data_IF_767672928433
#
_entry.id   IF_767672928433
#
_cell.length_a   1.000
_cell.length_b   1.000
_cell.length_c   1.000
_cell.angle_alpha   90.00
_cell.angle_beta   90.00
_cell.angle_gamma   90.00
#
_symmetry.space_group_name_H-M   'P 1'
#
loop_
_entity.id
_entity.type
_entity.pdbx_description
1 polymer ?
#
# COMPACT_ATOMS: atom_id res chain seq x y z
N UNK A 1 31.28 -4.47 -12.49
CA UNK A 1 30.86 -3.56 -12.17
C UNK A 1 30.24 -3.49 -11.74
N UNK A 2 29.88 -3.63 -11.81
CA UNK A 2 29.45 -2.99 -11.37
C UNK A 2 28.73 -3.20 -11.27
N UNK A 3 28.61 -2.87 -11.73
CA UNK A 3 27.49 -2.49 -11.23
C UNK A 3 26.98 -2.39 -10.35
N UNK A 4 27.06 -2.11 -11.15
CA UNK A 4 25.68 -2.48 -10.54
C UNK A 4 25.68 -1.82 -9.97
N UNK A 5 25.66 -2.06 -9.87
CA UNK A 5 25.43 -1.99 -8.70
C UNK A 5 24.81 -0.87 -8.42
N UNK A 6 25.27 -0.08 -9.13
CA UNK A 6 24.63 1.40 -8.23
C UNK A 6 23.19 1.36 -8.33
N UNK A 7 22.44 0.31 -8.82
CA UNK A 7 21.44 0.42 -8.24
C UNK A 7 20.93 -1.05 -6.84
N UNK A 8 22.22 -0.87 -6.77
CA UNK A 8 21.95 -1.52 -5.69
C UNK A 8 21.81 -0.97 -4.25
N UNK A 9 22.20 0.43 -4.51
CA UNK A 9 22.33 1.17 -3.29
C UNK A 9 20.68 1.10 -3.10
N UNK A 10 19.73 1.12 -3.87
CA UNK A 10 18.66 1.70 -4.16
C UNK A 10 17.51 0.15 -3.66
N UNK A 11 16.95 0.72 -2.97
CA UNK A 11 15.83 -0.46 -2.82
C UNK A 11 14.49 0.16 -2.98
N UNK A 12 13.70 -0.53 -4.40
CA UNK A 12 12.78 0.04 -4.56
C UNK A 12 11.72 -0.36 -4.26
N UNK A 13 10.23 0.05 -3.99
CA UNK A 13 9.11 -0.64 -3.95
C UNK A 13 8.82 -2.05 -4.79
N UNK A 14 9.34 -2.01 -6.10
CA UNK A 14 9.61 -3.69 -6.49
C UNK A 14 9.69 -4.63 -5.73
N UNK A 15 10.47 -4.63 -4.91
CA UNK A 15 10.58 -5.68 -3.84
C UNK A 15 9.68 -6.13 -3.25
N UNK A 16 8.21 -5.22 -3.02
CA UNK A 16 7.00 -5.54 -2.52
C UNK A 16 6.47 -6.01 -3.75
N UNK A 17 5.26 -6.96 -3.57
CA UNK A 17 4.67 -7.56 -4.87
C UNK A 17 3.18 -6.75 -4.51
N UNK A 18 3.15 -5.77 -5.32
CA UNK A 18 1.55 -5.44 -5.09
C UNK A 18 1.13 -5.29 -6.04
N UNK A 19 -0.21 -6.26 -6.07
CA UNK A 19 -1.04 -5.80 -7.13
C UNK A 19 -2.27 -5.00 -7.49
N UNK A 20 -2.57 -4.33 -8.42
CA UNK A 20 -3.13 -3.32 -8.73
C UNK A 20 -4.81 -3.65 -8.56
N UNK A 21 -5.65 -3.91 -7.95
CA UNK A 21 -6.68 -3.95 -8.36
C UNK A 21 -7.66 -3.06 -8.69
N UNK A 22 -8.92 -3.07 -9.55
CA UNK A 22 -9.89 -2.19 -10.29
C UNK A 22 -11.46 -2.36 -9.52
N UNK A 23 -11.49 -3.31 -9.10
CA UNK A 23 -13.01 -3.30 -8.83
C UNK A 23 -13.06 -3.91 -7.26
N UNK A 24 -14.23 -3.53 -6.52
CA UNK A 24 -14.43 -3.55 -5.28
C UNK A 24 -14.70 -5.58 -5.32
N UNK A 25 -15.26 -5.75 -5.93
CA UNK A 25 -15.22 -7.22 -5.86
C UNK A 25 -13.77 -7.84 -5.48
N UNK A 26 -13.21 -7.80 -6.39
CA UNK A 26 -11.58 -7.92 -6.67
C UNK A 26 -10.92 -7.92 -5.09
N UNK A 27 -11.10 -6.58 -4.48
CA UNK A 27 -10.66 -6.20 -3.46
C UNK A 27 -10.86 -6.75 -2.06
N UNK A 28 -12.37 -7.14 -2.78
CA UNK A 28 -13.62 -8.10 -1.24
C UNK A 28 -12.80 -9.63 -1.38
N UNK A 29 -12.09 -9.89 -2.70
CA UNK A 29 -12.00 -11.50 -2.68
C UNK A 29 -10.53 -11.29 -2.17
N UNK A 30 -9.89 -10.97 -2.28
CA UNK A 30 -8.14 -10.23 -1.80
C UNK A 30 -8.63 -10.37 -0.10
N UNK A 31 -9.58 -9.87 0.12
CA UNK A 31 -9.84 -9.62 1.64
C UNK A 31 -10.36 -10.73 2.60
N UNK A 32 -10.93 -11.60 1.55
CA UNK A 32 -11.49 -13.18 1.64
C UNK A 32 -10.49 -14.14 1.93
N UNK A 33 -10.05 -14.24 0.90
CA UNK A 33 -8.66 -15.21 0.46
C UNK A 33 -7.72 -15.54 1.17
N UNK A 34 -7.26 -13.61 1.84
CA UNK A 34 -5.76 -13.95 2.28
C UNK A 34 -5.59 -13.45 3.99
N UNK A 35 -5.02 -14.21 5.08
CA UNK A 35 -5.23 -13.89 6.26
C UNK A 35 -5.20 -12.60 6.53
N UNK A 36 -3.65 -11.68 5.68
CA UNK A 36 -2.91 -10.67 6.13
C UNK A 36 -3.05 -9.98 4.86
N UNK A 37 -4.01 -8.97 5.06
CA UNK A 37 -3.59 -7.93 3.51
C UNK A 37 -3.42 -6.67 4.12
N UNK A 38 -3.12 -5.58 2.78
CA UNK A 38 -2.67 -4.17 3.48
C UNK A 38 -3.18 -3.82 2.10
N UNK A 39 -3.77 -2.80 1.98
CA UNK A 39 -4.57 -1.94 1.19
C UNK A 39 -4.02 -0.46 0.73
N UNK A 40 -3.57 -0.07 0.07
CA UNK A 40 -2.91 0.95 -0.24
C UNK A 40 -3.49 1.92 -0.97
N UNK A 41 -4.17 2.91 -1.08
CA UNK A 41 -4.89 3.60 -2.02
C UNK A 41 -3.77 4.76 -2.27
N UNK A 42 -3.90 4.80 -3.52
CA UNK A 42 -2.85 5.96 -4.27
C UNK A 42 -3.38 6.46 -5.04
N UNK A 43 -2.63 7.72 -5.81
CA UNK A 43 -3.21 8.35 -6.64
C UNK A 43 -1.47 8.59 -8.05
N UNK A 44 -1.81 9.02 -8.97
CA UNK A 44 -0.42 9.43 -9.39
C UNK A 44 -0.04 10.66 -9.34
N UNK A 45 -1.26 11.60 -8.86
CA UNK A 45 -0.85 13.04 -8.73
C UNK A 45 -0.57 13.32 -7.26
N UNK A 46 -0.36 12.38 -6.30
CA UNK A 46 -0.24 12.53 -5.03
C UNK A 46 1.10 12.33 -4.46
N UNK A 47 1.90 13.69 -4.33
CA UNK A 47 2.86 13.87 -3.76
C UNK A 47 3.32 13.00 -2.64
N UNK A 48 2.73 12.47 -1.26
CA UNK A 48 2.83 11.84 -0.41
C UNK A 48 2.35 10.36 -0.79
N UNK A 49 2.06 9.70 -1.87
CA UNK A 49 1.71 8.73 -2.11
C UNK A 49 3.76 8.43 -2.59
N UNK A 50 3.71 9.17 -3.14
CA UNK A 50 5.53 9.14 -3.89
C UNK A 50 6.23 8.99 -2.98
N UNK A 51 6.26 9.74 -1.65
CA UNK A 51 7.31 9.75 -1.02
C UNK A 51 6.68 8.48 -0.07
N UNK A 52 5.74 8.15 0.05
CA UNK A 52 5.26 6.60 0.70
C UNK A 52 6.40 5.62 0.11
N UNK A 53 6.26 5.55 -1.21
CA UNK A 53 7.06 4.20 -2.20
C UNK A 53 8.02 4.60 -2.12
N UNK A 54 8.80 6.51 -2.29
CA UNK A 54 10.42 6.41 -2.22
C UNK A 54 11.06 6.34 -0.66
N UNK A 55 10.45 6.31 0.35
CA UNK A 55 10.95 6.94 1.57
C UNK A 55 10.35 5.01 2.20
N UNK A 56 9.27 4.88 2.26
CA UNK A 56 8.95 3.85 3.64
C UNK A 56 8.61 2.55 3.17
N UNK A 57 8.21 2.29 1.61
CA UNK A 57 8.19 0.65 1.18
C UNK A 57 9.71 0.53 0.29
N UNK A 58 10.30 1.70 0.33
CA UNK A 58 11.84 1.02 -0.14
C UNK A 58 12.67 0.68 1.20
N UNK A 59 12.08 0.64 2.29
CA UNK A 59 12.90 0.71 3.27
C UNK A 59 13.06 -1.09 3.87
N UNK A 60 14.13 -1.67 4.17
CA UNK A 60 14.20 -3.29 4.08
C UNK A 60 13.52 -3.49 4.86
N UNK A 61 13.78 -2.49 6.13
CA UNK A 61 13.12 -3.60 7.34
C UNK A 61 11.16 -3.20 7.30
N UNK A 62 10.76 -2.17 6.76
CA UNK A 62 9.20 -2.31 6.38
C UNK A 62 9.28 -3.78 5.49
N UNK A 63 9.99 -3.77 4.38
CA UNK A 63 9.59 -5.12 3.41
C UNK A 63 9.78 -5.95 4.28
N UNK A 64 10.17 -6.39 5.32
CA UNK A 64 10.55 -7.25 5.97
C UNK A 64 9.41 -8.05 6.89
N UNK A 65 8.93 -6.88 7.38
CA UNK A 65 8.07 -7.02 8.17
C UNK A 65 6.98 -6.79 7.19
N UNK A 66 6.22 -6.30 6.21
CA UNK A 66 5.44 -7.03 5.16
C UNK A 66 5.29 -8.41 4.58
N UNK A 67 6.39 -9.31 4.45
CA UNK A 67 6.21 -10.76 4.28
C UNK A 67 5.13 -11.23 4.94
N UNK A 68 4.75 -12.12 4.08
CA UNK A 68 3.37 -13.10 4.36
C UNK A 68 1.52 -11.96 4.33
N UNK A 69 2.07 -10.92 3.79
CA UNK A 69 0.98 -9.74 3.68
C UNK A 69 0.35 -9.97 2.38
N UNK A 70 -0.39 -9.96 1.66
CA UNK A 70 -1.19 -9.57 0.47
C UNK A 70 -1.28 -8.11 0.08
N UNK A 71 -0.51 -7.89 -1.08
CA UNK A 71 -0.36 -6.20 -0.88
C UNK A 71 -1.24 -5.89 -1.97
N UNK A 72 -1.88 -5.05 -2.17
CA UNK A 72 -2.62 -4.51 -3.07
C UNK A 72 -2.78 -2.67 -3.41
N UNK A 73 -2.72 -2.03 -4.04
CA UNK A 73 -2.64 -0.98 -4.43
C UNK A 73 -3.89 -0.52 -5.29
N UNK A 74 -4.76 0.32 -4.72
CA UNK A 74 -6.20 0.77 -5.06
C UNK A 74 -5.80 2.09 -5.86
N UNK A 75 -5.52 2.38 -6.98
CA UNK A 75 -5.23 3.80 -7.87
C UNK A 75 -6.75 4.49 -7.98
N UNK A 76 -6.56 5.78 -7.54
CA UNK A 76 -8.12 6.78 -7.43
C UNK A 76 -7.29 8.11 -8.77
N UNK A 77 -6.38 7.59 -9.50
CA UNK A 77 -5.93 8.71 -10.13
C UNK A 77 -7.36 9.88 -10.84
N UNK A 78 -8.09 8.38 -11.24
CA UNK A 78 -9.12 8.95 -12.44
C UNK A 78 -10.21 9.62 -11.96
N UNK A 79 -10.25 9.55 -10.35
CA UNK A 79 -11.45 9.82 -9.51
C UNK A 79 -12.91 9.52 -10.26
N UNK A 80 -12.89 8.67 -10.92
CA UNK A 80 -14.17 8.23 -11.87
C UNK A 80 -15.26 7.45 -10.52
N UNK A 81 -16.26 6.95 -11.02
CA UNK A 81 -17.35 6.59 -10.21
C UNK A 81 -16.77 5.12 -9.29
N UNK A 82 -16.69 4.51 -10.37
CA UNK A 82 -16.04 3.53 -9.28
C UNK A 82 -15.23 3.51 -8.52
N UNK A 83 -13.78 4.23 -8.52
CA UNK A 83 -12.87 4.68 -7.70
C UNK A 83 -13.61 5.28 -6.83
N UNK A 84 -14.49 6.80 -7.09
CA UNK A 84 -15.15 7.02 -6.21
C UNK A 84 -16.11 6.28 -4.94
N UNK A 85 -16.59 4.84 -5.84
CA UNK A 85 -17.42 4.55 -4.49
C UNK A 85 -16.09 3.54 -3.97
N UNK A 86 -15.36 3.22 -3.93
CA UNK A 86 -14.21 2.21 -3.60
C UNK A 86 -13.65 3.10 -2.65
N UNK A 87 -13.72 4.36 -2.56
CA UNK A 87 -13.00 5.26 -1.68
C UNK A 87 -14.12 5.44 -0.70
N UNK A 88 -15.37 5.61 -1.30
CA UNK A 88 -16.36 5.52 -0.19
C UNK A 88 -16.75 4.41 0.78
N UNK A 89 -16.29 3.33 0.03
CA UNK A 89 -16.81 1.84 0.63
C UNK A 89 -15.87 1.91 2.14
N UNK A 90 -14.53 2.45 1.64
CA UNK A 90 -13.72 1.95 2.54
C UNK A 90 -13.37 2.88 3.42
N UNK A 91 -14.34 4.35 3.23
CA UNK A 91 -13.94 5.33 4.46
C UNK A 91 -12.66 6.37 3.72
N UNK A 92 -12.19 6.09 2.92
CA UNK A 92 -10.99 7.14 2.27
C UNK A 92 -11.35 8.64 1.57
N UNK A 93 -10.77 9.15 2.34
CA UNK A 93 -11.33 11.03 1.44
C UNK A 93 -9.85 11.27 0.74
N UNK A 94 -8.91 10.83 0.89
CA UNK A 94 -7.95 11.59 0.36
C UNK A 94 -6.46 10.45 0.56
N UNK A 95 -5.74 10.30 -1.15
CA UNK A 95 -4.86 9.47 -0.84
C UNK A 95 -3.61 10.35 -0.10
N UNK A 96 -2.78 9.64 0.55
CA UNK A 96 -2.70 8.11 0.93
C UNK A 96 -2.95 7.51 1.73
N UNK A 97 -3.68 6.28 1.77
CA UNK A 97 -4.32 5.54 2.81
C UNK A 97 -4.03 3.93 2.86
N UNK A 98 -3.52 3.90 4.05
CA UNK A 98 -2.93 2.59 4.14
C UNK A 98 -3.77 1.58 5.13
N UNK A 99 -4.66 0.71 5.11
CA UNK A 99 -5.72 0.20 6.13
C UNK A 99 -4.63 -1.76 5.89
N UNK A 100 -4.73 -2.20 6.93
CA UNK A 100 -4.39 -3.22 7.50
C UNK A 100 -5.52 -4.04 7.88
N UNK A 101 -5.56 -5.28 7.42
CA UNK A 101 -6.82 -6.28 7.49
C UNK A 101 -6.36 -7.59 8.02
N UNK A 102 -6.88 -8.20 9.11
CA UNK A 102 -6.27 -9.61 9.24
C UNK A 102 -7.73 -10.69 9.58
N UNK A 103 -7.71 -11.58 8.79
CA UNK A 103 -8.74 -12.27 8.47
C UNK A 103 -10.56 -11.21 8.20
N UNK A 104 -10.38 -11.23 7.42
CA UNK A 104 -11.13 -9.65 6.74
C UNK A 104 -11.88 -8.74 7.86
N UNK A 105 -11.24 -8.42 8.42
CA UNK A 105 -11.48 -7.17 9.69
C UNK A 105 -10.09 -6.30 9.37
N UNK A 106 -10.80 -5.23 9.56
CA UNK A 106 -9.86 -3.38 9.46
C UNK A 106 -9.15 -3.65 10.76
N UNK A 107 -7.79 -4.04 10.93
CA UNK A 107 -7.34 -3.79 12.00
C UNK A 107 -6.67 -2.62 13.18
N UNK A 108 -6.02 -1.76 11.46
CA UNK A 108 -5.28 -0.44 11.71
C UNK A 108 -5.23 0.51 10.48
N UNK A 109 -5.19 1.30 10.45
CA UNK A 109 -4.76 2.15 9.25
C UNK A 109 -3.93 3.40 9.72
N UNK A 110 -3.39 4.13 8.67
CA UNK A 110 -2.96 4.95 8.36
C UNK A 110 -3.05 5.71 7.33
N UNK A 111 -3.58 7.17 7.49
CA UNK A 111 -4.23 8.39 6.97
C UNK A 111 -2.95 9.24 6.67
N UNK A 112 -2.48 9.31 5.46
CA UNK A 112 -1.32 10.46 4.70
C UNK A 112 0.00 9.63 4.83
N UNK A 113 1.28 10.40 4.89
CA UNK A 113 2.25 9.82 4.95
C UNK A 113 2.40 9.28 5.80
N UNK A 114 3.39 8.14 6.21
CA UNK A 114 4.18 7.89 7.66
C UNK A 114 5.39 7.52 7.26
N UNK A 115 6.40 7.66 8.17
CA UNK A 115 7.78 7.52 7.65
C UNK A 115 7.84 5.91 7.76
N UNK A 116 8.78 5.55 7.73
CA UNK A 116 9.27 3.97 7.89
C UNK A 116 9.48 3.63 9.48
N UNK A 117 9.90 4.74 10.16
CA UNK A 117 10.17 4.16 11.44
C UNK A 117 8.65 4.56 12.32
N UNK A 118 7.67 4.95 11.88
CA UNK A 118 6.66 5.13 12.43
C UNK A 118 5.90 3.84 11.75
N UNK A 119 6.10 3.86 10.69
CA UNK A 119 5.43 2.41 9.71
C UNK A 119 5.74 1.08 11.03
N UNK A 120 7.06 0.95 11.27
CA UNK A 120 7.65 -0.14 11.85
C UNK A 120 7.20 -0.15 13.87
N UNK A 121 6.44 0.95 13.85
CA UNK A 121 6.42 1.12 15.54
C UNK A 121 4.87 1.24 15.62
N UNK A 122 3.99 1.21 14.71
CA UNK A 122 2.93 0.93 14.76
C UNK A 122 2.28 0.06 13.91
N UNK A 123 2.36 -0.79 13.07
CA UNK A 123 1.90 -1.28 12.13
C UNK A 123 1.61 -2.93 12.56
N UNK A 124 0.47 -3.88 12.72
CA UNK A 124 0.09 -4.77 13.59
C UNK A 124 1.27 -5.42 13.71
#
# INVERSE_FOLDING_TARGET
>A
MNLSVNSQNFTPTSRLNFEYLTSLNAVNKALKDNEKVLLDFTASWCENCKLLDAQTFSNERVQERLKGYKLVKIDISENDSAQTQMMKEFGVFAPPVLIFYEKGAEISRFEGFVSANEFLAKMP
#
